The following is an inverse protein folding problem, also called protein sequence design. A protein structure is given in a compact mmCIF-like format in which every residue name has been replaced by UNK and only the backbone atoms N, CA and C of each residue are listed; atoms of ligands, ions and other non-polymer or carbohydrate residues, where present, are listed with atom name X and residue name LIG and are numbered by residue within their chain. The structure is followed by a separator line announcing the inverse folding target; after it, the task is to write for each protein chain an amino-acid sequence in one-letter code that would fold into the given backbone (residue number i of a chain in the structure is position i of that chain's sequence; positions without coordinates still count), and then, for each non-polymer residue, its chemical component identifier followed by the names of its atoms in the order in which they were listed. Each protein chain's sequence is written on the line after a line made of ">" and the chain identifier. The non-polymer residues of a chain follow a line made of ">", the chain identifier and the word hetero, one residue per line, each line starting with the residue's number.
data_IF_122417062338
#
_entry.id   IF_122417062338
#
_cell.length_a   1.000
_cell.length_b   1.000
_cell.length_c   1.000
_cell.angle_alpha   90.00
_cell.angle_beta   90.00
_cell.angle_gamma   90.00
#
_symmetry.space_group_name_H-M   'P 1'
#
loop_
_entity.id
_entity.type
_entity.pdbx_description
1 polymer ?
#
# COMPACT_ATOMS: atom_id res chain seq x y z
N UNK A 1 -7.23 32.59 29.65
CA UNK A 1 -7.66 31.97 28.18
C UNK A 1 -7.35 31.34 27.14
N UNK A 2 -7.46 29.79 26.91
CA UNK A 2 -6.50 29.17 25.79
C UNK A 2 -6.86 30.33 24.53
N UNK A 3 -5.96 30.29 23.52
CA UNK A 3 -6.12 31.14 22.01
C UNK A 3 -6.95 29.98 21.09
N UNK A 4 -7.59 29.99 20.19
CA UNK A 4 -7.96 28.98 19.23
C UNK A 4 -6.27 28.10 18.97
N UNK A 5 -5.66 28.96 18.43
CA UNK A 5 -4.24 28.36 18.01
C UNK A 5 -3.66 26.85 18.84
N UNK A 6 -3.63 27.79 20.45
CA UNK A 6 -3.09 26.92 21.35
C UNK A 6 -4.75 25.62 21.78
N UNK A 7 -5.59 26.15 21.10
CA UNK A 7 -6.91 24.59 21.45
C UNK A 7 -6.64 23.85 20.19
N UNK A 8 -5.87 24.53 19.05
CA UNK A 8 -5.77 23.62 18.23
C UNK A 8 -4.38 22.58 17.77
N UNK A 9 -3.62 23.32 18.68
CA UNK A 9 -2.31 22.44 18.77
C UNK A 9 -2.20 21.24 19.97
N UNK A 10 -3.25 21.80 20.69
CA UNK A 10 -3.85 20.33 21.97
C UNK A 10 -4.14 19.47 21.08
N UNK A 11 -5.60 19.74 20.29
CA UNK A 11 -6.50 18.67 19.41
C UNK A 11 -5.07 17.93 18.80
N UNK A 12 -4.44 18.24 17.92
CA UNK A 12 -3.51 18.10 16.98
C UNK A 12 -2.46 17.08 17.85
N UNK A 13 -2.01 17.32 18.90
CA UNK A 13 -0.93 16.71 20.03
C UNK A 13 -2.03 15.25 20.08
N UNK A 14 -3.52 15.77 20.92
CA UNK A 14 -3.93 14.39 21.42
C UNK A 14 -4.11 13.57 20.35
N UNK A 15 -4.24 13.69 18.99
CA UNK A 15 -4.38 12.80 17.87
C UNK A 15 -3.40 12.16 17.56
N UNK A 16 -1.89 12.95 17.65
CA UNK A 16 -0.44 12.55 17.75
C UNK A 16 -0.43 10.94 18.67
N UNK A 17 -0.99 11.11 20.09
CA UNK A 17 -0.74 10.56 20.94
C UNK A 17 -1.79 9.23 21.03
N UNK A 18 -2.86 8.94 20.20
CA UNK A 18 -3.29 8.17 19.53
C UNK A 18 -3.24 7.91 18.45
N UNK A 19 -2.38 7.93 17.95
CA UNK A 19 -1.59 7.47 16.75
C UNK A 19 -1.61 7.84 15.29
N UNK A 20 -2.69 8.84 15.48
CA UNK A 20 -2.96 9.43 14.31
C UNK A 20 -1.51 9.73 13.28
N UNK A 21 -1.56 10.32 12.03
CA UNK A 21 0.02 10.64 11.35
C UNK A 21 -0.82 11.78 10.63
N UNK A 22 0.58 12.32 10.16
CA UNK A 22 0.14 13.18 8.61
C UNK A 22 0.49 12.44 7.32
N UNK A 23 -0.26 12.39 6.22
CA UNK A 23 -0.02 11.96 4.88
C UNK A 23 -0.53 13.13 4.26
N UNK A 24 0.44 13.53 2.97
CA UNK A 24 0.51 13.64 2.03
C UNK A 24 -0.82 13.64 0.91
N UNK A 25 -0.99 12.57 1.15
CA UNK A 25 -2.53 12.17 -0.21
C UNK A 25 -3.76 12.47 0.83
N UNK A 26 -3.69 13.48 1.56
CA UNK A 26 -5.22 13.53 1.82
C UNK A 26 -5.56 15.26 1.66
N UNK A 27 -6.77 14.96 0.80
CA UNK A 27 -7.12 16.25 0.21
C UNK A 27 -7.01 17.80 1.10
N UNK A 28 -6.42 18.55 1.13
CA UNK A 28 -6.62 19.54 1.70
C UNK A 28 -7.66 20.39 1.27
N UNK A 29 -8.50 20.85 2.33
CA UNK A 29 -9.84 22.19 2.13
C UNK A 29 -9.58 22.73 2.69
N UNK A 30 -10.08 24.46 1.90
CA UNK A 30 -9.87 25.71 2.08
C UNK A 30 -10.03 26.34 3.59
N UNK A 31 -9.37 26.78 3.94
CA UNK A 31 -9.22 26.97 5.41
C UNK A 31 -8.67 25.88 6.35
N UNK A 32 -8.32 24.73 5.94
CA UNK A 32 -8.10 23.67 6.46
C UNK A 32 -6.65 24.54 7.67
N UNK A 33 -6.75 23.98 9.16
CA UNK A 33 -5.21 24.43 9.43
C UNK A 33 -4.13 22.92 9.87
N UNK A 34 -4.88 21.84 10.00
CA UNK A 34 -3.81 20.69 9.65
C UNK A 34 -4.98 19.17 9.44
N UNK A 35 -4.45 18.46 9.16
CA UNK A 35 -5.14 16.77 8.72
C UNK A 35 -4.35 15.95 9.02
N UNK A 36 -5.03 15.50 9.86
CA UNK A 36 -4.29 13.75 10.20
C UNK A 36 -4.99 12.33 9.73
N UNK A 37 -4.97 11.20 9.82
CA UNK A 37 -5.59 10.03 9.37
C UNK A 37 -4.47 8.86 10.46
N UNK A 38 -5.72 7.78 10.88
CA UNK A 38 -5.21 6.78 11.51
C UNK A 38 -5.84 5.62 10.60
N UNK A 39 -4.85 4.35 10.85
CA UNK A 39 -5.17 3.27 9.81
C UNK A 39 -6.07 2.56 11.31
N UNK A 40 -7.43 1.84 11.24
CA UNK A 40 -8.29 1.07 11.80
C UNK A 40 -7.80 -0.04 10.79
N UNK A 41 -8.87 -1.14 12.11
CA UNK A 41 -9.00 -2.26 11.48
C UNK A 41 -9.60 -2.77 10.14
N UNK A 42 -9.32 -4.02 9.38
CA UNK A 42 -10.11 -4.04 8.15
C UNK A 42 -9.86 -2.73 7.22
N UNK A 43 -8.69 -2.76 6.89
CA UNK A 43 -8.71 -1.67 5.70
C UNK A 43 -9.37 -0.37 5.83
N UNK A 44 -9.87 0.51 6.89
CA UNK A 44 -9.90 1.64 7.09
C UNK A 44 -9.81 2.23 7.37
N UNK A 45 -9.56 3.44 7.44
CA UNK A 45 -9.05 4.61 7.92
C UNK A 45 -9.85 6.22 8.47
N UNK A 46 -9.55 6.56 9.78
CA UNK A 46 -9.86 7.58 9.98
C UNK A 46 -9.35 8.88 9.60
N UNK A 47 -9.69 9.72 9.14
CA UNK A 47 -9.67 11.19 9.25
C UNK A 47 -9.95 12.00 9.36
N UNK A 48 -8.80 13.04 10.42
CA UNK A 48 -9.44 13.82 11.02
C UNK A 48 -8.82 15.45 10.46
N UNK A 49 -9.67 16.07 10.20
CA UNK A 49 -9.19 18.01 9.63
C UNK A 49 -10.16 18.93 10.77
N UNK A 50 -8.93 19.77 10.83
CA UNK A 50 -9.18 21.09 12.22
C UNK A 50 -9.12 22.47 11.09
N UNK A 51 -9.66 23.70 10.83
CA UNK A 51 -10.01 24.57 10.36
C UNK A 51 -9.56 25.52 11.30
N UNK A 52 -9.52 26.46 10.58
CA UNK A 52 -8.60 27.62 10.99
C UNK A 52 -9.87 28.23 12.19
N UNK A 53 -10.71 28.22 11.81
CA UNK A 53 -12.40 28.48 12.51
C UNK A 53 -12.63 28.03 14.13
N UNK A 54 -12.16 27.21 13.87
CA UNK A 54 -11.84 25.80 15.21
C UNK A 54 -12.31 24.60 14.81
N UNK A 55 -13.29 24.64 13.65
CA UNK A 55 -14.45 23.27 13.17
C UNK A 55 -13.23 22.16 13.49
N UNK A 56 -13.92 21.03 13.77
CA UNK A 56 -13.05 19.70 13.37
C UNK A 56 -14.07 19.34 12.38
N UNK A 57 -13.56 18.16 11.53
CA UNK A 57 -14.19 17.36 10.32
C UNK A 57 -13.92 15.99 10.59
N UNK A 58 -14.32 14.98 10.82
CA UNK A 58 -13.71 13.87 11.51
C UNK A 58 -14.75 12.60 10.69
N UNK A 59 -14.37 11.52 9.69
CA UNK A 59 -15.00 10.65 8.43
C UNK A 59 -14.11 9.43 8.89
N UNK A 60 -14.60 8.24 8.58
CA UNK A 60 -14.22 6.90 8.13
C UNK A 60 -14.20 6.46 6.98
N UNK A 61 -13.19 6.37 6.44
CA UNK A 61 -13.39 5.54 4.90
C UNK A 61 -12.39 4.04 4.63
N UNK A 62 -12.89 3.92 3.81
CA UNK A 62 -11.93 2.91 2.81
C UNK A 62 -10.53 3.45 2.99
N UNK A 63 -9.16 2.54 3.45
CA UNK A 63 -7.96 3.09 2.99
C UNK A 63 -7.80 3.52 1.46
N UNK A 64 -6.69 4.54 1.51
CA UNK A 64 -6.30 5.18 0.32
C UNK A 64 -5.76 3.88 -0.66
N UNK A 65 -5.12 2.67 -0.18
CA UNK A 65 -4.70 1.64 -0.35
C UNK A 65 -5.39 1.00 -1.54
N UNK A 66 -6.65 0.87 -1.27
CA UNK A 66 -7.55 0.02 -1.38
C UNK A 66 -8.26 0.76 -3.36
N UNK A 67 -8.19 0.34 -4.05
CA UNK A 67 -9.07 1.02 -5.24
C UNK A 67 -10.78 1.28 -4.98
N UNK A 68 -10.55 0.63 -3.69
CA UNK A 68 -12.49 1.22 -3.74
C UNK A 68 -12.52 1.82 -2.87
N UNK A 69 -10.97 2.95 -2.46
CA UNK A 69 -11.21 3.90 -1.56
C UNK A 69 -12.65 4.63 -1.60
N UNK A 70 -13.33 4.86 -2.72
CA UNK A 70 -14.39 6.75 -2.79
C UNK A 70 -15.77 6.14 -2.88
N UNK A 71 -15.52 4.52 -2.97
CA UNK A 71 -17.14 3.64 -2.57
C UNK A 71 -17.52 4.12 -1.25
N UNK A 72 -17.24 4.28 -0.29
CA UNK A 72 -17.38 4.04 1.35
C UNK A 72 -16.58 4.91 2.05
N UNK A 73 -17.63 6.11 2.60
CA UNK A 73 -17.33 6.80 3.96
C UNK A 73 -18.47 7.27 4.95
N UNK A 74 -17.97 7.18 6.35
CA UNK A 74 -19.14 8.04 6.91
C UNK A 74 -18.75 8.80 7.72
N UNK A 75 -19.34 9.61 8.78
CA UNK A 75 -19.01 10.09 10.09
C UNK A 75 -18.56 9.24 10.66
N UNK A 76 -17.39 10.25 11.29
CA UNK A 76 -16.57 9.68 12.59
C UNK A 76 -16.44 11.02 13.70
N UNK A 77 -17.74 11.58 13.99
CA UNK A 77 -17.54 12.78 14.82
C UNK A 77 -17.96 12.59 16.24
N UNK A 78 -18.66 10.94 16.35
CA UNK A 78 -18.54 10.83 17.77
C UNK A 78 -17.53 9.55 18.72
N UNK A 79 -16.56 9.50 17.23
CA UNK A 79 -14.79 8.75 17.36
C UNK A 79 -14.33 9.78 18.16
N UNK A 80 -14.47 11.32 17.42
CA UNK A 80 -13.10 12.11 17.23
C UNK A 80 -13.73 12.65 19.11
N UNK A 81 -15.04 12.88 18.85
CA UNK A 81 -15.43 13.49 20.74
C UNK A 81 -14.99 12.69 21.85
N UNK A 82 -14.68 11.20 21.07
CA UNK A 82 -14.83 10.13 22.87
C UNK A 82 -12.88 10.40 23.10
N UNK A 83 -11.90 10.51 21.69
CA UNK A 83 -10.93 10.68 22.02
C UNK A 83 -10.96 12.20 22.84
N UNK A 84 -11.30 13.35 21.97
CA UNK A 84 -11.21 14.43 22.76
C UNK A 84 -11.43 14.74 24.32
N UNK A 85 -12.44 13.91 24.96
CA UNK A 85 -13.01 13.44 25.82
C UNK A 85 -11.83 12.92 26.92
N UNK A 86 -11.23 11.86 26.60
CA UNK A 86 -10.00 11.23 26.61
C UNK A 86 -8.92 11.98 27.68
N UNK A 87 -8.93 12.72 26.41
CA UNK A 87 -7.45 14.20 26.12
C UNK A 87 -7.89 15.32 27.22
N UNK A 88 -9.50 15.28 27.63
CA UNK A 88 -9.87 16.36 28.51
C UNK A 88 -9.42 17.86 27.57
N UNK A 89 -10.25 17.78 26.35
CA UNK A 89 -9.81 19.16 25.42
C UNK A 89 -11.42 18.90 25.51
N UNK A 90 -11.67 20.70 25.49
CA UNK A 90 -13.19 21.12 25.62
C UNK A 90 -13.60 21.34 24.29
N UNK A 91 -14.22 20.59 24.08
CA UNK A 91 -15.39 20.77 22.54
C UNK A 91 -16.56 20.80 22.44
N UNK A 92 -17.26 21.73 21.61
CA UNK A 92 -18.72 21.56 21.51
C UNK A 92 -19.29 20.32 20.42
N UNK A 93 -20.51 19.65 20.82
CA UNK A 93 -20.70 18.69 19.85
C UNK A 93 -20.77 19.11 18.36
N UNK A 94 -20.99 20.21 18.18
CA UNK A 94 -20.12 20.56 16.55
C UNK A 94 -19.17 20.60 15.85
N UNK A 95 -18.47 19.60 15.94
CA UNK A 95 -17.76 18.67 15.29
C UNK A 95 -18.79 18.42 14.13
N UNK A 96 -18.55 18.96 12.59
CA UNK A 96 -18.93 19.20 11.53
C UNK A 96 -19.93 17.65 11.62
N UNK A 97 -20.70 17.59 11.34
CA UNK A 97 -21.42 15.86 10.90
C UNK A 97 -21.72 15.99 9.77
N UNK A 98 -20.79 15.32 8.99
CA UNK A 98 -20.88 15.22 7.18
C UNK A 98 -22.37 14.59 7.10
N UNK A 99 -23.09 14.84 6.31
CA UNK A 99 -24.06 14.15 6.05
C UNK A 99 -24.29 12.63 5.95
N UNK A 100 -24.76 11.97 6.54
CA UNK A 100 -24.55 10.69 6.13
C UNK A 100 -24.78 10.12 4.51
N UNK A 101 -23.79 9.62 3.50
CA UNK A 101 -24.73 8.84 2.85
C UNK A 101 -23.13 7.64 2.68
N UNK A 102 -22.89 6.58 3.47
CA UNK A 102 -22.18 5.43 3.37
C UNK A 102 -22.65 4.75 1.79
N UNK A 103 -22.15 5.14 0.95
CA UNK A 103 -22.49 3.79 -0.42
C UNK A 103 -22.17 2.57 0.40
N UNK A 104 -22.30 1.66 -0.68
CA UNK A 104 -22.58 0.12 -0.27
C UNK A 104 -21.16 -0.05 0.30
N UNK A 105 -20.70 -0.76 1.28
CA UNK A 105 -19.63 -1.06 1.85
C UNK A 105 -19.56 -2.53 0.62
N UNK A 106 -18.11 -2.15 0.08
CA UNK A 106 -17.77 -3.41 -1.17
C UNK A 106 -17.43 -4.39 -0.29
N UNK A 107 -17.81 -5.79 -0.89
CA UNK A 107 -17.78 -6.92 0.10
C UNK A 107 -16.46 -7.68 -0.59
N UNK A 108 -15.49 -7.08 -1.25
CA UNK A 108 -14.40 -6.93 -1.61
C UNK A 108 -13.67 -5.96 -1.45
N UNK A 109 -11.67 -5.78 -1.06
CA UNK A 109 -11.42 -4.25 -1.23
C UNK A 109 -9.78 -5.03 -2.04
N UNK A 110 -9.29 -4.46 -3.16
CA UNK A 110 -7.80 -4.76 -3.46
C UNK A 110 -7.18 -3.85 -3.69
N UNK A 111 -5.89 -4.24 -2.66
CA UNK A 111 -5.14 -3.61 -2.27
C UNK A 111 -3.80 -3.10 -3.19
N UNK A 112 -3.93 -2.43 -4.05
CA UNK A 112 -3.71 -2.23 -5.57
C UNK A 112 -1.81 -2.21 -4.91
N UNK A 113 -1.52 -1.87 -4.01
CA UNK A 113 0.22 -2.07 -3.42
C UNK A 113 0.27 -3.35 -3.94
N UNK A 114 0.15 -4.48 -3.82
CA UNK A 114 -0.20 -5.63 -3.82
C UNK A 114 0.10 -6.23 -5.03
N UNK A 115 -1.09 -5.66 -6.39
CA UNK A 115 -1.31 -5.84 -7.56
C UNK A 115 -0.10 -5.20 -8.41
N UNK A 116 0.26 -3.94 -8.21
CA UNK A 116 1.82 -3.56 -8.94
C UNK A 116 2.73 -4.20 -8.46
N UNK A 117 3.01 -5.19 -7.36
CA UNK A 117 4.47 -4.98 -6.82
C UNK A 117 4.40 -6.49 -7.75
N UNK A 118 3.61 -7.73 -8.07
CA UNK A 118 3.61 -8.94 -8.92
C UNK A 118 4.08 -8.57 -9.85
N UNK A 119 3.69 -7.75 -10.72
CA UNK A 119 4.09 -8.17 -12.10
C UNK A 119 5.27 -7.11 -12.45
N UNK A 120 5.73 -6.58 -11.54
CA UNK A 120 6.88 -5.67 -11.66
C UNK A 120 7.98 -6.56 -11.56
N UNK A 121 7.99 -7.33 -9.88
CA UNK A 121 8.89 -8.09 -9.49
C UNK A 121 9.09 -9.22 -10.77
N UNK A 122 7.92 -10.12 -11.39
CA UNK A 122 7.65 -11.13 -12.60
C UNK A 122 8.78 -10.40 -13.63
N UNK A 123 8.15 -9.02 -13.80
CA UNK A 123 9.20 -8.47 -15.09
C UNK A 123 10.67 -8.38 -15.04
N UNK A 124 11.05 -7.79 -13.63
CA UNK A 124 11.96 -7.94 -13.10
C UNK A 124 13.09 -9.01 -13.31
N UNK A 125 12.35 -10.57 -12.58
CA UNK A 125 12.95 -11.80 -12.74
C UNK A 125 13.09 -12.43 -14.44
N UNK A 126 11.89 -12.08 -14.64
CA UNK A 126 11.57 -12.68 -16.74
C UNK A 126 13.30 -11.69 -17.06
N UNK A 127 13.36 -10.25 -17.23
CA UNK A 127 14.92 -9.88 -17.63
C UNK A 127 16.13 -10.60 -16.97
N UNK A 128 16.34 -10.50 -15.53
CA UNK A 128 17.20 -11.33 -14.57
C UNK A 128 17.87 -12.82 -15.95
N UNK A 129 16.67 -13.63 -15.97
CA UNK A 129 16.86 -14.70 -16.30
C UNK A 129 17.26 -14.78 -17.75
N UNK A 130 16.51 -13.85 -18.57
CA UNK A 130 16.94 -13.22 -20.06
C UNK A 130 18.23 -13.03 -19.70
N UNK A 131 18.99 -12.46 -19.06
CA UNK A 131 20.10 -12.05 -19.34
C UNK A 131 21.44 -12.97 -18.71
N UNK A 132 21.00 -13.81 -17.97
CA UNK A 132 21.73 -15.17 -17.43
C UNK A 132 21.48 -15.97 -18.45
N UNK A 133 20.84 -15.98 -19.40
CA UNK A 133 20.88 -17.17 -20.35
C UNK A 133 21.55 -16.70 -21.71
N UNK A 134 21.68 -15.13 -21.98
CA UNK A 134 22.69 -14.95 -23.02
C UNK A 134 23.94 -14.86 -22.21
N UNK A 135 24.50 -14.63 -21.63
CA UNK A 135 26.02 -14.49 -20.48
C UNK A 135 26.22 -16.01 -20.91
N UNK A 136 25.59 -17.07 -20.15
CA UNK A 136 25.76 -18.46 -20.25
C UNK A 136 25.73 -18.93 -21.62
N UNK A 137 25.11 -18.67 -22.79
CA UNK A 137 25.42 -18.62 -24.13
C UNK A 137 26.03 -18.06 -24.30
N UNK A 138 26.91 -17.28 -24.29
CA UNK A 138 28.08 -16.35 -24.69
C UNK A 138 29.29 -16.96 -24.21
N UNK A 139 29.67 -17.90 -23.17
CA UNK A 139 30.39 -18.36 -22.38
C UNK A 139 30.18 -19.39 -23.10
N UNK A 140 29.52 -20.42 -22.98
CA UNK A 140 29.27 -21.63 -24.00
C UNK A 140 30.07 -21.39 -25.60
N UNK A 141 29.47 -20.40 -26.07
CA UNK A 141 30.17 -20.08 -27.82
C UNK A 141 31.64 -19.64 -27.81
N UNK A 142 31.93 -19.18 -26.47
CA UNK A 142 33.41 -18.96 -26.15
C UNK A 142 34.37 -19.92 -25.75
N UNK A 143 33.86 -20.87 -24.85
CA UNK A 143 34.39 -21.98 -24.56
C UNK A 143 34.45 -23.29 -25.67
N UNK A 144 33.70 -23.25 -26.56
CA UNK A 144 33.20 -24.17 -27.51
C UNK A 144 33.73 -23.56 -29.15
N UNK A 145 33.81 -22.29 -29.29
CA UNK A 145 34.77 -21.95 -30.19
C UNK A 145 36.13 -22.00 -30.64
N UNK A 146 36.59 -22.50 -29.13
CA UNK A 146 37.90 -23.18 -29.42
C UNK A 146 38.82 -23.98 -29.06
N UNK A 147 38.21 -25.10 -29.01
CA UNK A 147 38.62 -26.78 -28.71
C UNK A 147 37.63 -27.44 -29.45
N UNK A 148 38.54 -27.26 -30.93
CA UNK A 148 38.92 -28.44 -31.58
C UNK A 148 37.65 -29.66 -32.26
N UNK A 149 37.22 -30.11 -33.67
CA UNK A 149 37.44 -30.68 -33.77
C UNK A 149 35.89 -31.37 -34.24
N UNK A 150 36.04 -32.16 -35.24
CA UNK A 150 34.75 -32.95 -35.74
C UNK A 150 34.89 -34.54 -35.39
N UNK A 151 34.58 -34.84 -34.00
CA UNK A 151 34.22 -35.82 -33.62
C UNK A 151 34.01 -35.83 -32.04
N UNK A 152 32.60 -36.92 -32.17
CA UNK A 152 31.71 -36.95 -30.78
C UNK A 152 30.80 -36.15 -30.28
N UNK A 153 29.52 -37.19 -29.95
CA UNK A 153 28.54 -36.37 -29.22
C UNK A 153 27.36 -35.83 -29.40
N UNK A 154 26.56 -36.10 -30.72
CA UNK A 154 25.26 -35.75 -30.74
C UNK A 154 23.97 -36.28 -29.52
N UNK A 155 24.65 -36.61 -28.20
CA UNK A 155 23.66 -37.07 -27.14
C UNK A 155 24.00 -36.76 -25.68
N UNK A 156 24.30 -35.38 -25.59
CA UNK A 156 25.24 -34.89 -24.37
C UNK A 156 23.51 -33.44 -24.20
N UNK A 157 23.82 -32.71 -25.08
CA UNK A 157 23.18 -31.43 -24.82
C UNK A 157 21.74 -31.52 -24.81
N UNK A 158 20.95 -32.33 -25.19
CA UNK A 158 19.39 -32.98 -24.92
C UNK A 158 19.15 -32.86 -23.70
N UNK A 159 20.11 -33.56 -23.23
CA UNK A 159 19.87 -34.29 -21.56
C UNK A 159 19.72 -32.86 -20.59
N UNK A 160 21.61 -32.52 -20.73
CA UNK A 160 21.23 -31.28 -19.78
C UNK A 160 20.31 -30.14 -19.69
N UNK A 161 20.21 -29.41 -21.16
CA UNK A 161 19.10 -28.60 -21.25
C UNK A 161 17.57 -29.01 -20.89
N UNK A 162 17.07 -30.51 -21.30
CA UNK A 162 16.08 -31.33 -20.65
C UNK A 162 15.73 -31.19 -18.80
N UNK A 163 16.96 -31.49 -18.41
CA UNK A 163 16.83 -31.56 -16.94
C UNK A 163 17.06 -30.25 -16.25
N UNK A 164 17.65 -29.24 -16.88
CA UNK A 164 17.34 -27.88 -16.16
C UNK A 164 16.06 -27.01 -16.34
N UNK A 165 15.32 -27.21 -17.77
CA UNK A 165 13.52 -27.12 -17.89
C UNK A 165 13.14 -27.35 -16.58
N UNK A 166 13.24 -28.98 -16.92
CA UNK A 166 12.48 -29.80 -15.91
C UNK A 166 12.71 -28.99 -14.14
N UNK A 167 13.75 -28.99 -13.64
CA UNK A 167 14.26 -28.45 -12.44
C UNK A 167 13.57 -26.46 -11.96
N UNK A 168 13.76 -26.56 -13.20
CA UNK A 168 12.89 -24.86 -12.83
C UNK A 168 11.59 -25.49 -13.31
N UNK A 169 10.87 -25.88 -13.99
CA UNK A 169 9.15 -26.52 -13.92
C UNK A 169 8.96 -26.70 -12.23
N UNK A 170 9.60 -27.84 -12.35
CA UNK A 170 9.12 -28.12 -10.41
C UNK A 170 9.09 -27.56 -9.53
N UNK A 171 10.58 -26.35 -9.52
CA UNK A 171 10.59 -26.00 -8.86
C UNK A 171 9.42 -24.33 -8.52
N UNK A 172 8.87 -24.37 -9.70
CA UNK A 172 7.80 -23.19 -10.25
C UNK A 172 6.53 -23.64 -9.43
N UNK A 173 6.16 -24.95 -9.81
CA UNK A 173 5.34 -25.60 -9.74
C UNK A 173 4.99 -25.88 -8.34
N UNK A 174 6.34 -26.23 -7.04
CA UNK A 174 6.32 -26.21 -6.03
C UNK A 174 5.89 -24.85 -4.97
N UNK A 175 6.74 -24.11 -5.99
CA UNK A 175 5.83 -22.92 -5.24
C UNK A 175 5.02 -21.97 -5.40
N UNK A 176 4.27 -22.27 -6.81
CA UNK A 176 3.02 -21.70 -7.03
C UNK A 176 1.76 -22.86 -6.56
N UNK A 177 1.93 -23.62 -5.83
CA UNK A 177 1.21 -24.13 -4.92
C UNK A 177 0.23 -23.27 -3.63
N UNK A 178 -0.69 -23.03 -4.28
CA UNK A 178 -2.06 -22.22 -3.49
C UNK A 178 -2.07 -23.92 -2.42
#
# INVERSE_FOLDING_TARGET
>A
MQTLKEWLESVRRALLEEGFKFTEFQHVKPGQYFGLVKDLKRGLQMHVRAFRDGKLEAEIEISRFYLEHPQWKRPAGEELSRILKRHRIPHLKETLILPPQPGRMPKTRTDWRRSLLHPLAYKILALYTLCLGVILLALFIRTEGWIRGPLFLGGGLLVTLGMGIWVVVRAIEKALKL
#
